data_IF_291657786371
#
_entry.id   IF_291657786371
#
_cell.length_a   1.000
_cell.length_b   1.000
_cell.length_c   1.000
_cell.angle_alpha   90.00
_cell.angle_beta   90.00
_cell.angle_gamma   90.00
#
_symmetry.space_group_name_H-M   'P 1'
#
loop_
_entity.id
_entity.type
_entity.pdbx_description
1 polymer ?
#
# COMPACT_ATOMS: atom_id res chain seq x y z
N UNK A 1 77.60 50.21 -24.67
CA UNK A 1 75.83 50.05 -24.19
C UNK A 1 75.59 48.92 -23.90
N UNK A 2 74.62 48.35 -22.50
CA UNK A 2 74.26 47.33 -21.91
C UNK A 2 74.97 45.72 -21.60
N UNK A 3 75.12 46.24 -20.22
CA UNK A 3 75.44 44.65 -19.56
C UNK A 3 73.99 43.56 -19.80
N UNK A 4 74.51 41.94 -20.01
CA UNK A 4 73.32 41.39 -19.84
C UNK A 4 74.42 39.99 -19.07
N UNK A 5 73.18 40.42 -17.46
CA UNK A 5 73.68 39.32 -16.87
C UNK A 5 73.28 38.14 -16.20
N UNK A 6 73.92 37.31 -16.60
CA UNK A 6 73.28 35.89 -16.27
C UNK A 6 73.07 35.50 -14.77
N UNK A 7 72.23 35.11 -14.21
CA UNK A 7 72.09 35.15 -12.56
C UNK A 7 71.75 33.41 -13.02
N UNK A 8 71.79 32.69 -11.93
CA UNK A 8 71.72 31.40 -11.52
C UNK A 8 69.77 31.11 -11.55
N UNK A 9 69.22 30.36 -11.73
CA UNK A 9 68.01 30.06 -11.25
C UNK A 9 68.18 28.36 -10.88
N UNK A 10 68.23 28.52 -9.68
CA UNK A 10 68.01 27.26 -8.71
C UNK A 10 66.45 26.89 -9.02
N UNK A 11 66.23 25.86 -9.63
CA UNK A 11 64.68 25.12 -9.46
C UNK A 11 64.63 24.69 -7.95
N UNK A 12 63.42 24.97 -7.51
CA UNK A 12 63.51 24.26 -5.99
C UNK A 12 61.58 23.86 -6.40
N UNK A 13 61.81 22.72 -6.28
CA UNK A 13 60.84 21.52 -6.42
C UNK A 13 59.66 21.22 -5.37
N UNK A 14 58.38 22.27 -5.53
CA UNK A 14 57.65 22.36 -4.08
C UNK A 14 56.63 21.08 -4.37
N UNK A 15 56.99 20.22 -3.09
CA UNK A 15 56.03 18.76 -3.47
C UNK A 15 55.08 19.29 -2.66
N UNK A 16 54.26 19.36 -3.71
CA UNK A 16 52.70 19.50 -3.19
C UNK A 16 52.04 18.09 -2.61
N UNK A 17 51.72 18.64 -1.11
CA UNK A 17 51.66 16.75 -0.71
C UNK A 17 49.85 17.23 -0.83
N UNK A 18 49.05 16.49 -1.21
CA UNK A 18 47.36 16.82 -1.62
C UNK A 18 47.12 15.96 -0.05
N UNK A 19 47.11 16.46 0.59
CA UNK A 19 46.20 15.33 1.86
C UNK A 19 44.53 14.69 0.60
N UNK A 20 44.46 14.16 -0.14
CA UNK A 20 43.22 13.37 0.02
C UNK A 20 42.42 12.72 1.19
N UNK A 21 41.67 14.24 1.54
CA UNK A 21 40.99 13.34 2.62
C UNK A 21 39.62 12.39 1.44
N UNK A 22 39.67 11.14 1.92
CA UNK A 22 38.66 10.10 1.78
C UNK A 22 37.34 10.57 2.55
N UNK A 23 36.71 10.71 1.85
CA UNK A 23 34.89 11.49 2.25
C UNK A 23 34.47 10.23 1.78
N UNK A 24 33.75 9.23 2.91
CA UNK A 24 32.75 8.43 2.79
C UNK A 24 31.67 9.70 2.52
N UNK A 25 31.09 10.01 1.33
CA UNK A 25 29.69 9.93 1.55
C UNK A 25 28.89 9.31 1.68
N UNK A 26 28.32 8.99 2.74
CA UNK A 26 27.29 8.54 3.66
C UNK A 26 26.30 8.80 2.74
N UNK A 27 25.23 7.86 1.65
CA UNK A 27 24.23 8.31 1.68
C UNK A 27 23.36 8.98 2.36
N UNK A 28 22.18 9.96 1.88
CA UNK A 28 21.65 10.77 2.97
C UNK A 28 20.97 9.93 3.45
N UNK A 29 21.11 10.24 5.03
CA UNK A 29 20.35 9.25 6.00
C UNK A 29 19.08 8.84 5.32
N UNK A 30 18.58 7.47 5.03
CA UNK A 30 17.52 7.15 4.11
C UNK A 30 16.03 7.02 5.43
N UNK A 31 15.17 7.89 4.91
CA UNK A 31 14.13 7.46 5.87
C UNK A 31 13.36 5.82 6.05
N UNK A 32 13.72 6.15 7.20
CA UNK A 32 13.19 4.38 7.60
C UNK A 32 11.57 4.31 7.92
N UNK A 33 10.91 3.57 8.10
CA UNK A 33 9.87 3.18 8.46
C UNK A 33 9.34 2.48 9.68
N UNK A 34 8.88 2.48 10.18
CA UNK A 34 8.55 2.19 11.67
C UNK A 34 7.08 1.25 11.40
N UNK A 35 6.58 0.21 11.64
CA UNK A 35 5.89 -0.63 12.13
C UNK A 35 5.50 -1.33 13.17
N UNK A 36 4.14 -1.21 13.97
CA UNK A 36 3.66 -2.41 14.96
C UNK A 36 2.82 -3.25 14.18
N UNK A 37 3.31 -4.48 14.64
CA UNK A 37 2.79 -6.11 14.44
C UNK A 37 0.79 -6.09 15.04
N UNK A 38 0.68 -4.94 15.75
CA UNK A 38 -0.19 -4.78 16.05
C UNK A 38 -0.66 -2.86 16.26
N UNK A 39 -1.98 -2.96 15.74
CA UNK A 39 -2.20 -1.51 16.18
C UNK A 39 -2.98 -1.06 17.73
N UNK A 40 -3.60 -2.30 17.98
CA UNK A 40 -4.14 -2.36 19.48
C UNK A 40 -3.95 -3.64 20.38
N UNK A 41 -3.98 -3.57 21.37
CA UNK A 41 -3.91 -5.07 22.02
C UNK A 41 -4.45 -4.94 23.47
N UNK A 42 -4.75 -5.95 23.80
CA UNK A 42 -5.28 -5.87 25.44
C UNK A 42 -4.02 -5.84 26.17
N UNK A 43 -4.76 -4.95 27.38
CA UNK A 43 -3.33 -4.74 28.40
C UNK A 43 -2.88 -5.75 28.89
N UNK A 44 -1.34 -5.58 29.27
CA UNK A 44 -0.62 -6.64 29.52
C UNK A 44 0.14 -7.51 28.46
N UNK A 45 -0.85 -7.44 27.25
CA UNK A 45 -0.59 -8.45 25.82
C UNK A 45 0.95 -7.48 25.02
N UNK A 46 2.13 -8.15 24.66
CA UNK A 46 3.09 -7.38 23.48
C UNK A 46 2.41 -6.57 22.60
N UNK A 47 3.15 -5.54 22.28
CA UNK A 47 3.39 -4.98 20.87
C UNK A 47 4.85 -5.08 20.61
N UNK A 48 5.53 -5.72 19.22
CA UNK A 48 6.19 -5.90 18.54
C UNK A 48 6.31 -4.47 17.81
N UNK A 49 7.51 -3.93 17.68
CA UNK A 49 8.01 -3.00 16.59
C UNK A 49 9.08 -3.77 15.67
N UNK A 50 8.84 -3.11 14.45
CA UNK A 50 9.74 -3.36 13.02
C UNK A 50 10.42 -1.91 12.44
N UNK A 51 11.54 -1.92 12.22
CA UNK A 51 11.96 -0.92 11.61
C UNK A 51 12.39 -1.00 10.43
N UNK A 52 12.39 -0.83 9.25
CA UNK A 52 12.83 -0.97 7.62
C UNK A 52 13.25 0.12 7.28
N UNK A 53 14.51 -0.01 6.46
CA UNK A 53 14.89 1.12 5.56
C UNK A 53 13.89 1.02 4.20
N UNK A 54 14.58 1.78 3.31
CA UNK A 54 12.86 2.45 2.18
C UNK A 54 13.36 0.86 0.99
N UNK A 55 13.91 0.21 0.74
CA UNK A 55 14.58 -1.29 0.42
C UNK A 55 14.00 -2.12 1.25
N UNK A 56 12.82 -2.25 2.65
CA UNK A 56 12.71 -2.92 3.23
C UNK A 56 13.52 -3.89 3.98
N UNK A 57 14.83 -3.78 4.48
CA UNK A 57 15.85 -4.24 5.29
C UNK A 57 15.87 -4.04 6.17
N UNK A 58 15.53 -5.02 7.45
CA UNK A 58 14.83 -5.18 8.67
C UNK A 58 16.33 -4.25 9.78
N UNK A 59 16.46 -3.12 10.14
CA UNK A 59 16.98 -2.69 10.71
C UNK A 59 17.09 -2.07 12.29
N UNK A 60 16.11 -2.38 12.89
CA UNK A 60 15.33 -2.69 13.99
C UNK A 60 15.88 -2.68 15.11
N UNK A 61 17.08 -3.83 15.00
CA UNK A 61 18.28 -3.81 16.16
C UNK A 61 19.14 -2.62 16.29
N UNK A 62 19.37 -2.21 15.25
CA UNK A 62 20.30 -0.83 14.72
C UNK A 62 19.40 0.77 15.11
N UNK A 63 17.82 0.23 15.54
CA UNK A 63 17.30 1.50 15.94
C UNK A 63 17.17 1.87 17.54
N UNK A 64 16.31 3.11 17.68
CA UNK A 64 16.53 2.82 19.08
C UNK A 64 14.50 3.22 19.21
N UNK A 65 14.16 2.76 19.55
CA UNK A 65 12.21 2.72 20.05
C UNK A 65 11.78 3.57 21.16
N UNK A 66 10.96 4.72 20.71
CA UNK A 66 10.81 5.25 21.56
C UNK A 66 9.46 5.56 21.89
N UNK A 67 8.89 5.80 23.06
CA UNK A 67 7.58 5.62 23.35
C UNK A 67 7.28 6.77 24.50
N UNK A 68 6.29 7.04 23.92
CA UNK A 68 6.11 9.07 24.82
C UNK A 68 7.08 9.69 24.61
N UNK A 69 7.79 9.98 23.47
CA UNK A 69 9.09 10.13 23.85
C UNK A 69 10.15 10.13 24.73
N UNK A 70 9.93 8.63 25.50
CA UNK A 70 11.19 7.79 26.17
C UNK A 70 11.68 6.53 25.48
N UNK A 71 12.91 6.44 25.80
CA UNK A 71 13.94 5.30 24.99
C UNK A 71 13.44 4.08 25.83
N UNK A 72 12.87 2.88 24.88
CA UNK A 72 12.68 1.77 25.68
C UNK A 72 13.69 0.97 25.28
N UNK A 73 14.42 -0.41 26.36
CA UNK A 73 15.04 -1.53 25.91
C UNK A 73 14.44 -2.34 24.75
N UNK A 74 14.91 -2.81 23.80
CA UNK A 74 14.57 -3.71 22.92
C UNK A 74 13.50 -2.76 21.39
N UNK A 75 12.93 -3.80 21.14
CA UNK A 75 11.66 -3.38 20.36
C UNK A 75 9.92 -3.80 20.43
N UNK A 76 10.26 -4.31 21.88
CA UNK A 76 8.60 -4.57 22.37
C UNK A 76 8.42 -4.28 23.99
N UNK A 77 6.77 -3.65 23.59
CA UNK A 77 6.38 -2.41 24.28
C UNK A 77 5.00 -3.12 25.16
N UNK A 78 4.57 -3.59 26.23
CA UNK A 78 3.68 -4.24 26.53
C UNK A 78 2.97 -2.75 27.86
N UNK A 79 1.79 -2.10 27.57
CA UNK A 79 0.75 -1.52 28.68
C UNK A 79 0.18 -2.39 29.76
N UNK A 80 -0.01 -1.70 30.82
CA UNK A 80 -0.64 -2.05 32.53
C UNK A 80 -1.97 -1.19 32.13
N UNK A 81 -2.09 -0.01 31.58
CA UNK A 81 -3.38 0.92 31.23
C UNK A 81 -3.43 1.07 30.32
N UNK A 82 -5.12 1.51 29.89
CA UNK A 82 -5.77 1.55 28.85
C UNK A 82 -5.49 3.04 28.29
N UNK A 83 -5.20 2.73 26.77
CA UNK A 83 -4.47 4.36 26.73
C UNK A 83 -3.81 4.19 25.27
N UNK A 84 -3.78 5.44 24.17
CA UNK A 84 -2.82 5.42 23.10
C UNK A 84 -1.67 5.88 23.63
N UNK A 85 -0.08 5.34 22.81
CA UNK A 85 1.35 5.41 22.85
C UNK A 85 1.60 6.12 21.98
N UNK A 86 2.32 7.36 21.81
CA UNK A 86 3.07 7.72 20.85
C UNK A 86 3.89 6.70 20.69
N UNK A 87 4.80 6.20 19.00
CA UNK A 87 5.92 5.55 18.95
C UNK A 87 6.94 6.14 18.13
N UNK A 88 7.54 6.27 18.37
CA UNK A 88 8.86 6.54 17.27
C UNK A 88 10.18 5.60 17.18
N UNK A 89 10.63 5.51 15.93
CA UNK A 89 11.86 5.11 15.68
C UNK A 89 13.41 6.23 15.27
N UNK A 90 14.12 6.30 15.93
CA UNK A 90 15.59 7.02 15.67
C UNK A 90 16.30 5.83 14.98
N UNK A 91 17.01 6.20 13.92
CA UNK A 91 18.03 5.24 13.13
C UNK A 91 19.17 6.54 12.78
N UNK A 92 20.83 6.16 13.00
CA UNK A 92 21.44 7.09 12.70
C UNK A 92 21.23 9.08 13.26
N UNK A 93 20.29 8.85 14.24
CA UNK A 93 19.64 10.60 13.83
C UNK A 93 18.88 11.00 13.41
N UNK A 94 17.91 10.01 12.43
CA UNK A 94 16.49 10.57 12.43
C UNK A 94 15.77 10.14 12.51
N UNK A 95 14.44 10.47 12.57
CA UNK A 95 13.57 10.06 13.55
C UNK A 95 12.40 9.36 12.27
N UNK A 96 11.80 8.42 12.79
CA UNK A 96 10.39 8.19 11.65
C UNK A 96 9.17 9.03 11.81
N UNK A 97 8.47 8.78 11.24
CA UNK A 97 6.80 9.47 11.27
C UNK A 97 6.35 8.46 12.60
N UNK A 98 5.45 9.24 13.44
CA UNK A 98 4.56 8.63 14.36
C UNK A 98 3.71 7.29 13.74
N UNK A 99 3.97 6.53 14.91
CA UNK A 99 2.84 5.05 15.09
C UNK A 99 2.10 5.10 16.62
N UNK A 100 0.88 5.68 16.03
CA UNK A 100 -0.26 5.30 17.41
C UNK A 100 0.13 3.83 18.01
N UNK A 101 -0.59 3.31 18.88
CA UNK A 101 -0.50 2.25 19.30
C UNK A 101 -1.93 1.87 20.39
N UNK A 102 -2.56 1.08 20.58
CA UNK A 102 -3.85 1.53 21.39
C UNK A 102 -4.04 -0.19 22.65
N UNK A 103 -3.78 0.43 24.02
CA UNK A 103 -4.04 -0.48 24.77
C UNK A 103 -5.29 -0.70 25.23
N UNK A 104 -6.31 -2.08 25.18
CA UNK A 104 -7.44 -1.79 25.61
C UNK A 104 -7.83 -2.88 26.74
N UNK A 105 -8.90 -2.84 27.76
CA UNK A 105 -9.72 -3.80 28.57
C UNK A 105 -9.94 -4.88 28.46
N UNK A 106 -10.20 -5.48 26.98
CA UNK A 106 -10.59 -6.46 26.28
C UNK A 106 -12.05 -6.12 26.20
N UNK A 107 -12.67 -4.99 26.66
CA UNK A 107 -14.45 -4.66 26.54
C UNK A 107 -14.95 -4.70 25.23
N UNK A 108 -13.69 -4.26 23.79
CA UNK A 108 -13.72 -3.38 22.51
C UNK A 108 -13.33 -4.87 21.57
N UNK A 109 -14.22 -4.75 20.56
CA UNK A 109 -14.02 -5.31 19.17
C UNK A 109 -13.29 -4.64 18.46
N UNK A 110 -11.92 -4.73 17.99
CA UNK A 110 -11.01 -4.81 17.25
C UNK A 110 -10.31 -5.55 15.75
N UNK A 111 -10.43 -4.86 15.14
CA UNK A 111 -9.55 -5.53 14.06
C UNK A 111 -8.55 -4.92 13.14
N UNK A 112 -7.47 -6.19 12.93
CA UNK A 112 -6.14 -5.92 11.66
C UNK A 112 -6.99 -4.81 10.51
N UNK A 113 -5.91 -3.61 10.34
CA UNK A 113 -6.23 -2.79 9.71
C UNK A 113 -5.74 -3.09 8.14
N UNK A 114 -6.26 -3.06 7.29
CA UNK A 114 -5.86 -3.02 6.02
C UNK A 114 -5.97 -1.67 4.83
N UNK A 115 -4.57 -1.56 4.36
CA UNK A 115 -5.02 -0.46 3.45
C UNK A 115 -5.71 -1.06 2.13
N UNK A 116 -6.25 -0.44 1.25
CA UNK A 116 -6.88 -0.35 0.13
C UNK A 116 -5.52 0.25 -0.87
N UNK A 117 -4.84 0.06 -2.06
CA UNK A 117 -4.09 0.85 -2.66
C UNK A 117 -5.27 0.22 -4.03
N UNK A 118 -5.23 1.45 -4.94
CA UNK A 118 -5.77 1.08 -6.28
C UNK A 118 -4.89 2.11 -7.29
N UNK A 119 -4.07 1.09 -8.08
CA UNK A 119 -3.60 1.92 -9.32
C UNK A 119 -3.88 1.65 -10.63
N UNK A 120 -4.98 3.32 -10.82
CA UNK A 120 -4.59 3.90 -11.85
C UNK A 120 -3.60 3.48 -13.14
N UNK A 121 -4.20 2.50 -14.19
CA UNK A 121 -2.81 2.02 -14.89
C UNK A 121 -3.13 1.92 -16.03
N UNK A 122 -2.34 1.41 -17.33
CA UNK A 122 -2.81 0.79 -18.38
C UNK A 122 -1.28 0.82 -19.04
N UNK A 123 -1.51 -0.54 -20.22
CA UNK A 123 -0.41 -1.22 -20.52
C UNK A 123 0.70 -0.33 -21.81
N UNK A 124 -0.30 0.67 -22.59
CA UNK A 124 0.46 1.93 -23.29
C UNK A 124 1.10 2.93 -22.10
N UNK A 125 1.08 3.48 -21.17
CA UNK A 125 1.79 3.78 -20.23
C UNK A 125 3.01 3.90 -19.89
N UNK A 126 3.87 4.37 -20.19
CA UNK A 126 5.46 4.16 -20.10
C UNK A 126 6.09 4.51 -18.72
N UNK A 127 4.53 5.53 -17.85
CA UNK A 127 5.13 5.74 -16.07
C UNK A 127 4.50 4.58 -15.65
N UNK A 128 3.77 3.60 -16.34
CA UNK A 128 2.98 3.07 -15.05
C UNK A 128 3.26 2.00 -14.51
N UNK A 129 4.63 1.23 -14.58
CA UNK A 129 5.72 0.54 -14.20
C UNK A 129 6.09 1.24 -12.76
N UNK A 130 6.12 2.67 -12.55
CA UNK A 130 6.37 3.32 -11.36
C UNK A 130 5.71 2.94 -10.09
N UNK A 131 4.39 2.88 -10.32
CA UNK A 131 3.01 2.87 -9.30
C UNK A 131 3.56 1.23 -8.87
N UNK A 132 3.51 0.09 -10.29
CA UNK A 132 3.82 -0.88 -9.39
C UNK A 132 4.41 -1.19 -8.95
N UNK A 133 5.89 -0.71 -9.33
CA UNK A 133 7.22 -0.97 -8.39
C UNK A 133 6.53 -0.53 -7.18
N UNK A 134 5.99 0.86 -6.94
CA UNK A 134 5.50 1.38 -5.33
C UNK A 134 4.94 0.53 -4.50
N UNK A 135 4.28 -0.28 -5.23
CA UNK A 135 3.35 -1.53 -4.26
C UNK A 135 4.05 -2.75 -4.32
N UNK A 136 5.19 -3.24 -4.84
CA UNK A 136 6.18 -4.21 -4.82
C UNK A 136 7.04 -3.74 -3.17
N UNK A 137 7.37 -2.44 -3.55
CA UNK A 137 8.19 -1.37 -2.37
C UNK A 137 7.11 -1.89 -1.11
N UNK A 138 5.99 -1.46 -1.35
CA UNK A 138 4.65 -1.35 0.15
C UNK A 138 4.88 -2.92 1.02
N UNK A 139 4.94 -4.03 -0.18
CA UNK A 139 5.32 -5.22 -0.13
C UNK A 139 6.50 -5.55 0.93
N UNK A 140 7.74 -5.20 0.73
CA UNK A 140 8.40 -5.09 1.45
C UNK A 140 8.38 -4.55 2.83
N UNK A 141 7.74 -4.00 3.19
CA UNK A 141 7.24 -3.47 4.43
C UNK A 141 5.88 -3.79 5.12
N UNK A 142 5.11 -3.81 3.88
CA UNK A 142 3.58 -4.65 5.30
C UNK A 142 3.29 -5.99 4.53
N UNK A 143 2.55 -6.60 5.30
CA UNK A 143 1.51 -7.76 4.22
C UNK A 143 0.18 -6.83 4.49
N UNK A 144 -0.32 -5.84 4.99
CA UNK A 144 -1.51 -5.25 5.58
C UNK A 144 -2.33 -4.09 4.23
N UNK A 145 -2.08 -4.76 3.46
CA UNK A 145 -2.77 -4.07 1.97
C UNK A 145 -3.30 -5.01 1.44
N UNK A 146 -4.00 -4.49 0.33
CA UNK A 146 -4.42 -4.94 -0.35
C UNK A 146 -4.54 -3.53 -2.13
N UNK A 147 -3.93 -4.99 -3.05
CA UNK A 147 -3.58 -3.65 -3.92
C UNK A 147 -5.10 -4.17 -5.45
N UNK A 148 -5.26 -2.76 -6.00
CA UNK A 148 -5.99 -3.43 -7.25
C UNK A 148 -5.60 -2.44 -8.30
N UNK A 149 -4.89 -3.06 -9.54
CA UNK A 149 -5.06 -2.44 -10.51
C UNK A 149 -6.18 -1.85 -11.57
N UNK A 150 -6.47 -1.17 -11.53
CA UNK A 150 -7.86 -0.14 -13.18
C UNK A 150 -7.20 0.31 -14.14
N UNK A 151 -6.87 -0.91 -14.97
CA UNK A 151 -6.55 -0.58 -16.26
C UNK A 151 -7.85 0.32 -17.39
N UNK A 152 -7.14 1.24 -18.12
CA UNK A 152 -7.75 1.99 -18.96
C UNK A 152 -6.95 2.46 -20.22
N UNK A 153 -7.45 3.00 -21.11
CA UNK A 153 -8.51 3.54 -21.30
C UNK A 153 -9.52 3.15 -22.78
N UNK A 154 -8.76 2.56 -23.45
CA UNK A 154 -9.40 2.06 -24.78
C UNK A 154 -9.46 0.39 -25.36
N UNK A 155 -10.03 0.07 -25.42
CA UNK A 155 -10.65 -1.71 -25.97
C UNK A 155 -10.26 -1.33 -27.22
N UNK A 156 -9.99 -0.72 -27.77
CA UNK A 156 -10.15 -0.28 -29.48
C UNK A 156 -8.67 -0.73 -30.01
N UNK A 157 -8.46 -1.89 -30.87
CA UNK A 157 -7.18 -2.10 -30.68
C UNK A 157 -6.39 -1.27 -31.89
N UNK A 158 -6.39 -0.41 -32.49
CA UNK A 158 -6.27 0.94 -33.27
C UNK A 158 -5.86 1.95 -32.47
N UNK A 159 -6.16 2.04 -31.64
CA UNK A 159 -6.02 3.21 -30.65
C UNK A 159 -4.33 3.01 -29.74
N UNK A 160 -3.84 4.31 -29.86
CA UNK A 160 -2.32 4.35 -29.32
C UNK A 160 -2.33 3.97 -27.64
N UNK A 161 -4.04 4.55 -27.06
CA UNK A 161 -3.73 4.12 -25.85
C UNK A 161 -4.69 2.68 -25.48
N UNK A 162 -4.73 1.50 -26.38
CA UNK A 162 -5.11 0.41 -26.51
C UNK A 162 -4.71 0.00 -25.12
N UNK A 163 -5.50 -0.44 -24.61
CA UNK A 163 -5.33 -1.46 -23.39
C UNK A 163 -6.60 -2.89 -23.09
N UNK A 164 -6.20 -3.81 -23.14
CA UNK A 164 -7.25 -5.32 -23.33
C UNK A 164 -7.56 -5.47 -21.74
N UNK A 165 -7.18 -4.89 -20.86
CA UNK A 165 -7.84 -4.93 -19.53
C UNK A 165 -8.51 -3.86 -19.27
N UNK A 166 -8.97 -2.94 -19.77
CA UNK A 166 -9.50 -1.37 -19.82
C UNK A 166 -10.94 -1.77 -19.18
N UNK A 167 -11.26 -1.31 -17.77
CA UNK A 167 -12.27 -1.16 -17.28
C UNK A 167 -13.02 0.31 -17.59
N UNK A 168 -14.41 0.12 -17.33
CA UNK A 168 -14.72 1.69 -16.52
C UNK A 168 -15.09 2.01 -15.55
N UNK A 169 -13.97 2.58 -15.35
CA UNK A 169 -13.61 3.42 -13.70
C UNK A 169 -14.07 5.35 -14.25
N UNK A 170 -14.79 5.75 -14.91
CA UNK A 170 -15.41 6.97 -15.61
C UNK A 170 -15.91 7.39 -14.22
N UNK A 171 -16.71 6.89 -13.62
CA UNK A 171 -17.51 7.42 -12.54
C UNK A 171 -16.89 8.19 -11.56
N UNK A 172 -15.83 6.64 -11.11
CA UNK A 172 -14.75 6.80 -9.80
C UNK A 172 -14.25 7.92 -9.75
N UNK A 173 -13.17 7.73 -11.41
CA UNK A 173 -12.08 8.80 -11.51
C UNK A 173 -12.28 10.35 -11.93
N UNK A 174 -14.32 10.76 -12.28
CA UNK A 174 -14.58 12.03 -12.08
C UNK A 174 -14.60 12.74 -10.55
N UNK A 175 -15.21 11.72 -9.72
CA UNK A 175 -15.47 11.95 -8.33
C UNK A 175 -14.03 12.56 -7.88
N UNK A 176 -12.91 11.80 -8.20
CA UNK A 176 -11.58 11.73 -7.00
C UNK A 176 -10.80 12.84 -8.13
N UNK A 177 -11.61 13.93 -9.53
CA UNK A 177 -10.90 14.57 -9.96
C UNK A 177 -9.47 14.07 -10.95
N UNK A 178 -9.60 13.01 -10.86
CA UNK A 178 -7.98 12.43 -11.69
C UNK A 178 -7.61 12.25 -13.11
N UNK A 179 -6.82 13.32 -12.89
CA UNK A 179 -6.52 13.62 -14.26
C UNK A 179 -5.03 12.49 -14.51
N UNK A 180 -5.10 12.33 -15.83
CA UNK A 180 -3.61 11.59 -16.88
C UNK A 180 -3.78 10.17 -15.90
N UNK A 181 -2.32 9.39 -16.23
CA UNK A 181 -1.76 7.96 -15.49
C UNK A 181 -0.50 7.88 -15.49
N UNK A 182 0.06 7.53 -15.07
CA UNK A 182 -0.74 6.42 -13.86
C UNK A 182 -1.05 7.26 -12.89
N UNK A 183 -1.80 6.92 -11.30
CA UNK A 183 -1.47 7.30 -10.31
C UNK A 183 -2.52 6.35 -8.77
N UNK A 184 -1.68 6.75 -7.97
CA UNK A 184 -2.21 5.55 -7.04
C UNK A 184 -3.25 6.42 -6.19
N UNK A 185 -4.61 5.40 -5.06
CA UNK A 185 -5.03 5.96 -4.56
C UNK A 185 -5.05 5.13 -3.46
N UNK A 186 -4.79 5.83 -2.10
CA UNK A 186 -5.12 4.97 -0.92
C UNK A 186 -6.28 4.78 -0.54
N UNK A 187 -6.71 3.72 0.30
CA UNK A 187 -8.22 3.74 0.56
C UNK A 187 -9.31 4.80 0.00
N UNK A 188 -9.41 4.21 -1.37
CA UNK A 188 -10.53 5.36 -2.54
C UNK A 188 -9.55 7.05 -2.67
N UNK A 189 -10.28 7.92 -1.80
CA UNK A 189 -9.87 9.48 -1.98
C UNK A 189 -8.50 10.18 -1.76
N UNK A 190 -8.00 8.91 -0.87
CA UNK A 190 -6.58 9.73 -0.47
C UNK A 190 -5.64 9.52 -1.44
N UNK A 191 -5.13 10.53 -2.33
CA UNK A 191 -4.23 10.76 -3.52
C UNK A 191 -2.56 10.33 -3.03
N UNK A 192 -1.82 8.94 -3.83
CA UNK A 192 -1.02 9.00 -3.15
C UNK A 192 0.03 10.13 -3.69
N UNK A 193 1.05 10.62 -3.00
CA UNK A 193 1.68 11.59 -3.61
C UNK A 193 2.53 11.12 -4.62
N UNK A 194 2.39 11.70 -6.17
CA UNK A 194 3.41 11.42 -6.64
C UNK A 194 4.83 11.23 -6.63
N UNK A 195 5.66 10.84 -7.35
CA UNK A 195 6.64 9.84 -6.92
C UNK A 195 6.97 8.34 -6.11
N UNK A 196 5.70 7.73 -6.38
CA UNK A 196 5.28 6.99 -4.91
C UNK A 196 6.28 5.88 -4.58
N UNK A 197 7.08 5.33 -5.17
CA UNK A 197 8.48 4.68 -4.91
C UNK A 197 9.36 5.47 -3.60
N UNK A 198 9.31 7.32 -4.01
CA UNK A 198 9.88 7.96 -2.81
C UNK A 198 9.16 8.13 -1.57
N UNK A 199 7.80 7.82 -1.34
CA UNK A 199 6.23 8.10 -0.82
C UNK A 199 5.91 6.49 0.16
N UNK A 200 6.65 5.81 0.00
CA UNK A 200 6.37 4.26 0.82
C UNK A 200 5.92 4.32 1.75
N UNK A 201 6.13 5.33 2.68
CA UNK A 201 5.90 5.62 4.10
C UNK A 201 4.22 6.00 3.81
N UNK A 202 3.91 6.93 3.09
CA UNK A 202 2.83 7.73 3.11
C UNK A 202 1.69 6.45 3.02
N UNK A 203 2.01 5.30 2.53
CA UNK A 203 1.13 3.87 2.14
C UNK A 203 1.27 3.18 3.40
N UNK A 204 2.32 2.88 3.84
CA UNK A 204 2.39 2.16 5.24
C UNK A 204 1.90 2.34 6.09
N UNK A 205 2.07 3.94 6.66
CA UNK A 205 0.93 4.65 7.52
C UNK A 205 0.30 4.29 7.80
N UNK A 206 -0.96 3.96 6.90
CA UNK A 206 -2.09 4.02 6.97
C UNK A 206 -2.55 1.96 7.13
N UNK A 207 -1.72 1.91 7.38
CA UNK A 207 -1.82 0.27 7.98
C UNK A 207 -1.48 0.15 9.52
N UNK A 208 -1.59 1.29 10.15
CA UNK A 208 -1.02 1.57 11.16
C UNK A 208 -2.12 2.76 11.96
N UNK A 209 -2.10 3.00 13.07
CA UNK A 209 -2.69 3.98 13.98
C UNK A 209 -4.18 3.53 14.53
N UNK A 210 -5.12 4.46 14.65
CA UNK A 210 -6.31 3.92 14.59
C UNK A 210 -7.35 3.03 14.30
N UNK A 211 -8.03 2.03 14.91
CA UNK A 211 -8.34 0.28 14.58
C UNK A 211 -9.74 0.68 13.88
N UNK A 212 -10.05 0.39 12.28
CA UNK A 212 -11.02 0.84 11.88
C UNK A 212 -12.53 -0.05 12.43
N UNK A 213 -12.38 -0.47 13.72
CA UNK A 213 -13.51 -0.82 14.35
C UNK A 213 -14.64 -1.59 13.11
N UNK A 214 -14.13 -1.95 12.34
CA UNK A 214 -14.65 -2.89 11.10
C UNK A 214 -13.58 -4.16 10.78
N UNK A 215 -14.40 -5.22 10.60
CA UNK A 215 -13.59 -6.31 9.80
C UNK A 215 -14.38 -6.64 8.72
N UNK A 216 -13.95 -7.30 7.82
CA UNK A 216 -15.05 -8.30 6.92
C UNK A 216 -13.97 -10.09 6.85
N UNK A 217 -14.93 -10.55 6.55
CA UNK A 217 -14.80 -12.01 5.73
C UNK A 217 -15.33 -12.53 4.39
N UNK A 218 -14.35 -12.77 3.70
CA UNK A 218 -15.01 -13.50 2.74
C UNK A 218 -14.79 -15.04 2.64
N UNK A 219 -16.28 -15.80 1.58
CA UNK A 219 -16.40 -16.96 1.16
C UNK A 219 -16.84 -16.89 0.27
N UNK A 220 -16.03 -17.86 -0.52
CA UNK A 220 -16.12 -17.60 -2.31
C UNK A 220 -16.20 -19.22 -3.17
N UNK A 221 -16.94 -19.01 -4.09
CA UNK A 221 -16.52 -20.31 -4.78
C UNK A 221 -16.88 -19.89 -6.33
N UNK A 222 -16.26 -20.83 -7.50
CA UNK A 222 -15.99 -20.50 -9.21
C UNK A 222 -16.36 -21.73 -9.15
N UNK A 223 -18.15 -22.03 -9.52
CA UNK A 223 -17.86 -23.07 -10.32
C UNK A 223 -18.97 -22.96 -11.10
N UNK A 224 -19.06 -24.18 -12.36
CA UNK A 224 -19.99 -23.94 -13.53
C UNK A 224 -20.09 -22.38 -14.13
N UNK A 225 -18.92 -21.60 -14.34
CA UNK A 225 -19.04 -20.09 -15.10
C UNK A 225 -19.86 -19.19 -14.37
N UNK A 226 -19.79 -19.62 -12.87
CA UNK A 226 -20.71 -18.69 -11.82
C UNK A 226 -19.75 -18.40 -10.38
N UNK A 227 -20.15 -17.01 -9.79
CA UNK A 227 -19.22 -16.43 -8.67
C UNK A 227 -20.45 -16.80 -7.63
N UNK A 228 -20.17 -17.55 -6.92
CA UNK A 228 -20.96 -17.85 -5.53
C UNK A 228 -20.11 -16.82 -4.19
N UNK A 229 -20.59 -15.91 -3.58
CA UNK A 229 -19.81 -14.88 -2.57
C UNK A 229 -20.32 -14.41 -1.64
N UNK A 230 -19.86 -15.19 -0.17
CA UNK A 230 -20.63 -14.01 0.95
C UNK A 230 -19.57 -13.31 1.29
N UNK A 231 -19.84 -12.18 1.25
CA UNK A 231 -19.50 -10.93 2.20
C UNK A 231 -19.95 -10.77 3.54
N UNK A 232 -19.13 -10.82 4.52
CA UNK A 232 -19.59 -11.00 5.90
C UNK A 232 -18.68 -9.71 6.81
N UNK A 233 -19.49 -8.73 7.50
CA UNK A 233 -18.99 -7.47 8.22
C UNK A 233 -19.32 -7.35 9.77
N UNK A 234 -18.28 -7.34 10.71
CA UNK A 234 -18.31 -7.61 11.91
C UNK A 234 -18.12 -5.85 12.42
N UNK A 235 -19.04 -5.25 12.83
CA UNK A 235 -18.80 -4.47 13.62
C UNK A 235 -18.80 -3.92 15.29
N UNK A 236 -17.50 -3.28 15.16
CA UNK A 236 -16.78 -2.71 16.74
C UNK A 236 -17.22 -1.44 17.57
N UNK A 237 -18.39 -0.80 16.42
CA UNK A 237 -18.65 0.53 17.36
C UNK A 237 -20.07 0.37 16.55
N UNK A 238 -21.17 1.11 16.67
CA UNK A 238 -22.06 1.72 16.06
C UNK A 238 -21.43 2.95 14.76
N UNK A 239 -21.90 2.46 13.73
CA UNK A 239 -22.24 3.32 12.64
C UNK A 239 -23.03 4.04 11.83
N UNK A 240 -22.67 4.75 10.49
CA UNK A 240 -24.05 5.17 9.54
C UNK A 240 -23.48 5.60 8.27
N UNK A 241 -24.23 5.63 6.91
CA UNK A 241 -23.63 5.64 6.14
C UNK A 241 -22.72 4.79 5.49
N UNK A 242 -22.39 3.24 5.53
CA UNK A 242 -21.64 2.91 4.81
C UNK A 242 -22.53 2.00 3.74
N UNK A 243 -21.35 1.93 2.99
CA UNK A 243 -21.66 1.60 1.78
C UNK A 243 -20.30 0.35 1.37
N UNK A 244 -20.45 -1.02 1.00
CA UNK A 244 -20.19 -1.95 0.21
C UNK A 244 -19.64 -2.17 -0.64
N UNK A 245 -18.28 -2.31 -1.32
CA UNK A 245 -17.66 -2.82 -2.59
C UNK A 245 -17.16 -4.38 -2.62
N UNK A 246 -17.22 -4.46 -3.97
CA UNK A 246 -16.92 -6.03 -4.22
C UNK A 246 -16.61 -5.84 -5.58
N UNK A 247 -15.12 -6.18 -6.02
CA UNK A 247 -14.36 -6.39 -7.11
C UNK A 247 -14.25 -7.65 -7.29
N UNK A 248 -14.35 -8.19 -8.75
CA UNK A 248 -13.57 -9.32 -9.18
C UNK A 248 -12.45 -8.90 -9.82
N UNK A 249 -11.23 -9.15 -9.45
CA UNK A 249 -9.97 -9.33 -10.38
C UNK A 249 -9.10 -10.98 -10.84
N UNK A 250 -8.40 -10.34 -11.31
CA UNK A 250 -7.92 -11.57 -12.10
C UNK A 250 -6.29 -11.21 -12.09
N UNK A 251 -5.47 -12.04 -11.79
CA UNK A 251 -4.46 -12.34 -11.57
C UNK A 251 -2.88 -13.22 -12.94
N UNK A 252 -2.05 -12.97 -13.12
CA UNK A 252 -1.24 -14.10 -14.06
C UNK A 252 -1.40 -13.51 -15.12
N UNK A 253 -2.53 -12.18 -15.94
CA UNK A 253 -2.23 -12.04 -17.22
C UNK A 253 -1.41 -10.92 -18.02
N UNK A 254 -0.86 -12.09 -19.16
CA UNK A 254 0.65 -11.68 -19.86
C UNK A 254 0.18 -10.91 -21.00
N UNK A 255 0.68 -9.21 -20.62
CA UNK A 255 0.82 -8.52 -21.66
C UNK A 255 2.04 -7.25 -21.95
N UNK A 256 2.13 -7.18 -23.20
CA UNK A 256 2.87 -5.78 -23.53
C UNK A 256 3.10 -4.51 -22.27
N UNK A 257 3.54 -4.54 -21.45
CA UNK A 257 4.03 -3.09 -20.78
C UNK A 257 4.95 -1.68 -21.29
N UNK A 258 4.61 -0.38 -21.67
CA UNK A 258 5.43 0.20 -22.33
C UNK A 258 5.93 1.10 -20.89
N UNK A 259 7.27 1.16 -21.28
CA UNK A 259 7.92 1.60 -19.61
C UNK A 259 9.32 2.79 -20.03
N UNK A 260 8.93 3.96 -19.40
CA UNK A 260 9.67 4.75 -19.64
C UNK A 260 10.91 5.37 -18.20
N UNK A 261 11.13 4.11 -17.59
CA UNK A 261 11.66 3.44 -16.09
C UNK A 261 12.79 2.71 -16.53
N UNK A 262 13.65 2.64 -15.35
CA UNK A 262 15.01 1.89 -15.11
C UNK A 262 14.36 0.83 -14.25
N UNK A 263 13.15 0.76 -14.29
CA UNK A 263 12.53 -0.56 -13.46
C UNK A 263 12.31 -1.61 -14.50
N UNK A 264 12.50 -3.19 -13.81
CA UNK A 264 12.20 -4.25 -14.79
C UNK A 264 13.30 -3.98 -15.21
N UNK A 265 14.43 -3.76 -15.44
CA UNK A 265 15.57 -4.54 -16.50
C UNK A 265 15.46 -2.82 -17.64
N UNK A 266 14.52 -2.22 -17.64
CA UNK A 266 14.74 -0.44 -18.26
C UNK A 266 14.54 -0.77 -19.55
N UNK A 267 13.50 -1.80 -20.08
CA UNK A 267 13.15 -1.99 -21.47
C UNK A 267 12.40 -1.05 -21.91
N UNK A 268 12.18 -0.21 -22.99
CA UNK A 268 11.25 0.68 -23.59
C UNK A 268 9.73 0.04 -23.63
N UNK A 269 9.81 -1.79 -24.00
CA UNK A 269 8.60 -2.26 -23.71
C UNK A 269 8.93 -3.78 -23.31
N UNK A 270 8.18 -4.03 -21.97
CA UNK A 270 8.28 -5.03 -21.45
C UNK A 270 7.22 -6.15 -22.13
N UNK A 271 7.64 -6.96 -23.15
CA UNK A 271 7.19 -7.97 -24.01
C UNK A 271 6.01 -8.98 -23.18
N UNK A 272 6.03 -9.46 -22.17
CA UNK A 272 5.82 -10.66 -21.36
C UNK A 272 5.75 -10.08 -19.59
N UNK A 273 5.05 -9.03 -19.85
CA UNK A 273 4.80 -8.62 -18.34
C UNK A 273 3.11 -9.30 -17.70
N UNK A 274 3.90 -9.36 -16.57
CA UNK A 274 2.51 -10.05 -15.44
C UNK A 274 2.13 -8.94 -15.04
N UNK A 275 0.49 -9.15 -15.58
CA UNK A 275 -0.06 -8.07 -14.55
C UNK A 275 -1.27 -9.09 -13.86
N UNK A 276 -1.35 -8.55 -12.60
CA UNK A 276 -1.50 -8.92 -11.64
C UNK A 276 -2.88 -8.04 -10.83
N UNK A 277 -3.60 -8.71 -9.89
CA UNK A 277 -4.87 -7.48 -9.45
C UNK A 277 -5.45 -6.61 -10.49
N UNK A 278 -5.77 -6.95 -11.87
CA UNK A 278 -6.63 -6.61 -12.55
C UNK A 278 -7.65 -6.41 -12.70
N UNK A 279 -8.46 -5.46 -12.35
CA UNK A 279 -10.30 -5.08 -12.21
C UNK A 279 -10.40 -5.83 -13.71
N UNK A 280 -11.33 -6.39 -13.20
CA UNK A 280 -12.38 -7.38 -14.54
C UNK A 280 -13.80 -7.00 -14.00
N UNK A 281 -14.21 -6.70 -12.97
CA UNK A 281 -15.94 -6.41 -12.89
C UNK A 281 -15.97 -6.03 -11.28
N UNK A 282 -16.51 -4.90 -11.35
CA UNK A 282 -17.63 -4.46 -9.63
C UNK A 282 -18.99 -5.14 -9.38
N UNK A 283 -18.85 -5.78 -8.50
CA UNK A 283 -20.40 -6.73 -8.45
C UNK A 283 -21.61 -5.61 -7.81
N UNK A 284 -21.20 -4.94 -6.70
CA UNK A 284 -21.78 -3.74 -6.48
C UNK A 284 -21.82 -2.74 -7.35
N UNK A 285 -22.40 -1.32 -7.25
CA UNK A 285 -22.31 -0.17 -7.94
C UNK A 285 -20.49 -0.03 -7.74
N UNK A 286 -20.09 1.01 -8.51
CA UNK A 286 -18.72 1.48 -8.55
C UNK A 286 -18.42 1.82 -6.81
N UNK A 287 -19.67 2.98 -6.88
CA UNK A 287 -19.56 3.92 -5.89
C UNK A 287 -20.20 3.12 -4.20
N UNK A 288 -20.18 2.06 -4.22
CA UNK A 288 -20.73 0.83 -3.52
C UNK A 288 -21.85 1.00 -3.36
N UNK A 289 -22.85 -0.05 -2.72
CA UNK A 289 -24.24 -0.52 -2.14
C UNK A 289 -24.27 0.02 -0.67
N UNK A 290 -25.35 0.44 -0.58
CA UNK A 290 -26.11 0.87 0.91
C UNK A 290 -25.92 0.08 1.61
N UNK A 291 -25.22 -0.10 3.01
CA UNK A 291 -25.76 -1.03 4.21
C UNK A 291 -26.15 -0.50 5.43
N UNK A 292 -27.53 -0.90 5.31
CA UNK A 292 -28.67 0.26 6.32
C UNK A 292 -28.02 0.63 7.29
N UNK A 293 -28.53 1.26 8.26
CA UNK A 293 -27.92 1.80 9.26
C UNK A 293 -28.52 0.96 10.20
N UNK A 294 -29.37 0.37 9.79
CA UNK A 294 -30.05 -0.61 11.12
C UNK A 294 -29.44 -2.01 11.35
N UNK A 295 -28.19 -1.96 10.70
CA UNK A 295 -27.58 -3.50 10.60
C UNK A 295 -26.06 -2.85 10.96
N UNK A 296 -25.79 -1.89 11.00
CA UNK A 296 -23.90 -1.88 11.41
C UNK A 296 -23.98 -0.85 12.55
N UNK A 297 -24.85 -2.04 13.77
CA UNK A 297 -24.44 -1.46 15.51
C UNK A 297 -23.43 -2.34 15.92
N UNK A 298 -22.91 -2.03 17.06
CA UNK A 298 -22.14 -3.05 17.40
C UNK A 298 -22.07 -4.30 17.83
N UNK A 299 -21.32 -5.11 17.32
CA UNK A 299 -21.27 -6.47 17.69
C UNK A 299 -21.94 -7.70 16.44
N UNK A 300 -22.74 -6.15 15.60
CA UNK A 300 -23.61 -7.11 14.64
C UNK A 300 -22.92 -7.52 13.49
N UNK A 301 -23.14 -8.84 12.60
CA UNK A 301 -22.60 -9.42 11.58
C UNK A 301 -23.72 -9.36 10.39
N UNK A 302 -23.20 -8.35 9.63
CA UNK A 302 -23.71 -7.54 8.19
C UNK A 302 -23.38 -8.84 6.72
N UNK A 303 -24.23 -9.71 6.48
CA UNK A 303 -23.63 -10.95 5.54
C UNK A 303 -24.82 -10.70 4.20
N UNK A 304 -23.72 -10.34 3.48
CA UNK A 304 -24.42 -10.00 1.71
C UNK A 304 -23.49 -11.48 0.88
N UNK A 305 -24.51 -12.08 0.45
CA UNK A 305 -24.63 -13.00 -0.72
C UNK A 305 -24.46 -12.21 -2.12
N UNK A 306 -23.89 -13.09 -2.97
CA UNK A 306 -23.59 -12.38 -4.75
C UNK A 306 -23.67 -13.84 -5.25
N UNK A 307 -24.76 -14.00 -6.19
CA UNK A 307 -24.39 -14.68 -7.44
C UNK A 307 -24.34 -14.63 -8.36
N UNK A 308 -23.42 -14.15 -8.95
CA UNK A 308 -23.35 -13.66 -10.62
C UNK A 308 -22.36 -14.82 -11.68
N UNK A 309 -22.81 -14.52 -13.36
CA UNK A 309 -21.90 -15.23 -13.68
C UNK A 309 -20.16 -14.78 -13.71
N UNK A 310 -19.61 -15.61 -14.30
CA UNK A 310 -18.37 -14.89 -14.70
C UNK A 310 -18.04 -13.94 -15.22
N UNK A 311 -17.49 -12.70 -15.14
CA UNK A 311 -17.54 -11.84 -16.24
C UNK A 311 -16.66 -12.29 -17.74
N UNK A 312 -17.01 -12.17 -18.63
CA UNK A 312 -16.71 -12.37 -19.81
C UNK A 312 -15.26 -11.60 -20.29
N UNK A 313 -14.85 -10.50 -19.70
CA UNK A 313 -13.69 -10.15 -19.48
C UNK A 313 -13.24 -10.87 -19.18
N UNK A 314 -13.19 -12.10 -18.11
CA UNK A 314 -12.22 -12.40 -17.44
C UNK A 314 -11.31 -13.74 -18.37
N UNK A 315 -10.11 -13.69 -18.74
CA UNK A 315 -9.25 -14.86 -19.41
C UNK A 315 -9.48 -16.17 -18.68
N UNK A 316 -9.41 -16.00 -17.32
CA UNK A 316 -8.90 -17.38 -16.88
C UNK A 316 -9.76 -17.50 -15.60
N UNK A 317 -10.69 -18.62 -15.06
CA UNK A 317 -11.35 -18.12 -14.23
C UNK A 317 -10.56 -18.80 -13.33
N UNK A 318 -9.60 -19.44 -12.84
CA UNK A 318 -8.63 -19.95 -12.32
C UNK A 318 -7.67 -19.35 -11.49
N UNK A 319 -7.93 -18.02 -12.09
CA UNK A 319 -7.09 -16.89 -11.24
C UNK A 319 -7.57 -15.63 -11.16
N UNK A 320 -9.05 -15.62 -10.64
CA UNK A 320 -9.89 -15.17 -10.26
C UNK A 320 -9.25 -14.82 -8.68
N UNK A 321 -9.34 -13.17 -8.25
CA UNK A 321 -9.33 -12.58 -6.53
C UNK A 321 -10.72 -12.24 -6.59
N UNK A 322 -10.66 -11.84 -5.34
CA UNK A 322 -12.46 -11.14 -5.11
C UNK A 322 -11.74 -9.77 -3.72
N UNK A 323 -11.70 -9.25 -3.71
CA UNK A 323 -11.47 -7.93 -2.78
C UNK A 323 -12.92 -7.13 -2.64
N UNK A 324 -13.32 -7.13 -1.22
CA UNK A 324 -14.12 -6.40 -0.50
C UNK A 324 -13.84 -5.77 0.58
N UNK A 325 -14.39 -4.19 0.22
CA UNK A 325 -14.29 -2.72 1.58
C UNK A 325 -15.21 -2.42 1.78
N UNK A 326 -15.55 -1.94 2.77
CA UNK A 326 -16.45 -0.64 3.02
C UNK A 326 -15.93 0.57 3.15
N UNK A 327 -16.57 1.52 2.71
CA UNK A 327 -16.52 2.97 3.02
C UNK A 327 -17.17 3.32 3.59
N UNK A 328 -16.24 4.65 4.77
CA UNK A 328 -17.47 5.93 4.52
C UNK A 328 -18.57 6.36 4.04
N UNK A 329 -19.43 7.68 4.87
CA UNK A 329 -20.07 8.71 4.00
C UNK A 329 -19.35 9.14 2.66
N UNK A 330 -18.00 9.43 3.19
CA UNK A 330 -17.25 10.36 2.66
C UNK A 330 -16.50 9.50 1.42
N UNK A 331 -16.91 8.36 1.28
CA UNK A 331 -16.27 7.05 0.49
C UNK A 331 -15.09 6.54 0.46
N UNK A 332 -14.31 7.44 2.15
CA UNK A 332 -13.30 6.51 1.98
C UNK A 332 -13.14 4.76 2.46
N UNK A 333 -12.20 4.43 2.17
CA UNK A 333 -12.06 2.86 2.49
C UNK A 333 -12.08 3.13 4.05
N UNK A 334 -12.49 2.08 5.27
CA UNK A 334 -12.28 2.32 6.12
C UNK A 334 -11.33 0.50 6.43
N UNK A 335 -11.52 -0.38 5.99
CA UNK A 335 -11.04 -1.54 6.01
C UNK A 335 -11.96 -2.69 4.48
N UNK A 336 -10.59 -3.47 4.42
CA UNK A 336 -10.16 -4.10 2.70
C UNK A 336 -10.00 -5.53 2.83
N UNK A 337 -10.58 -6.52 2.39
CA UNK A 337 -9.94 -7.98 2.60
C UNK A 337 -9.98 -8.24 0.99
N UNK A 338 -8.98 -9.12 0.41
CA UNK A 338 -9.11 -10.07 -0.41
C UNK A 338 -8.75 -11.50 -0.22
N UNK A 339 -9.43 -12.48 -1.14
CA UNK A 339 -9.31 -13.90 -1.08
C UNK A 339 -9.31 -14.25 -2.78
N UNK A 340 -8.63 -15.59 -2.90
CA UNK A 340 -8.93 -16.52 -3.64
C UNK A 340 -10.46 -17.24 -3.21
N UNK A 341 -10.97 -18.04 -4.34
CA UNK A 341 -11.96 -19.11 -4.52
C UNK A 341 -11.96 -19.75 -3.61
N UNK A 342 -12.72 -20.07 -2.96
CA UNK A 342 -12.68 -22.18 -2.37
C UNK A 342 -11.92 -21.61 -0.71
N UNK A 343 -11.06 -20.15 -0.62
CA UNK A 343 -11.01 -19.72 0.72
C UNK A 343 -11.62 -19.04 1.41
N UNK A 344 -12.16 -19.38 2.58
CA UNK A 344 -13.38 -19.26 3.67
C UNK A 344 -12.08 -18.57 5.17
N UNK A 345 -12.96 -17.39 4.98
CA UNK A 345 -11.62 -16.78 5.83
C UNK A 345 -12.45 -16.01 7.20
N UNK A 346 -11.55 -16.27 8.10
CA UNK A 346 -12.85 -15.73 9.72
C UNK A 346 -12.02 -14.17 9.47
N UNK A 347 -12.55 -13.53 10.68
CA UNK A 347 -12.58 -12.14 11.10
C UNK A 347 -11.21 -11.75 11.33
N UNK A 348 -10.22 -11.03 10.79
CA UNK A 348 -8.92 -10.90 11.45
C UNK A 348 -9.04 -10.06 13.23
N UNK A 349 -9.70 -10.47 13.98
CA UNK A 349 -10.10 -10.35 15.53
C UNK A 349 -8.74 -9.86 16.25
N UNK A 350 -8.66 -8.37 17.02
CA UNK A 350 -7.13 -8.42 17.65
C UNK A 350 -7.31 -8.64 19.29
#
# INVERSE_FOLDING_TARGET
MKRILFSFFSVLALILSSCSSDYLILDSIETHILTADFSSRKIGDPITFTVRDKDGEDITSLSTIFIDGNAIEGYTFTSQTVGNFEVKAEYLGVLSDDVTVYFHDGSEINFKKRLLIEDYTGTWCGFCPRVAHAIELVKEQTENFVAVAIHRSSLNPASANYDPYTYDSSELENLLGAAGYPKGYLNRFTKWRALETNNIAQAVNLTQGENPKLGLALSSTVDNGNINIDVKVKFGKDFSGLKLVVYVLENGLIHEQHNYTTYYGGADILEDFEHNHVLRECITPLLGENIETSQTYLANVYTKSFNVTVPATVENAANIEFVAFVTDENGNSLNVRSALPGVVQEFEEL
#
